data_IF_822365247848
#
_entry.id   IF_822365247848
#
_cell.length_a   1.000
_cell.length_b   1.000
_cell.length_c   1.000
_cell.angle_alpha   90.00
_cell.angle_beta   90.00
_cell.angle_gamma   90.00
#
_symmetry.space_group_name_H-M   'P 1'
#
loop_
_entity.id
_entity.type
_entity.pdbx_description
1 polymer ?
#
# COMPACT_ATOMS: atom_id res chain seq x y z
N UNK A 1 3.23 -10.38 -0.48
CA UNK A 1 3.06 -8.91 -0.99
C UNK A 1 4.81 -8.14 -0.29
N UNK A 2 4.41 -6.51 -0.72
CA UNK A 2 5.37 -5.90 -0.72
C UNK A 2 4.62 -4.43 -0.54
N UNK A 3 5.35 -3.72 0.78
CA UNK A 3 4.53 -2.30 1.83
C UNK A 3 4.69 -1.24 0.34
N UNK A 4 3.88 -0.77 0.04
CA UNK A 4 3.81 0.64 -1.51
C UNK A 4 3.71 1.96 -0.33
N UNK A 5 3.71 2.67 -1.03
CA UNK A 5 3.26 4.29 -0.25
C UNK A 5 2.54 5.14 -1.37
N UNK A 6 1.78 5.23 -1.16
CA UNK A 6 0.57 5.90 -1.85
C UNK A 6 1.49 7.67 -2.44
N UNK A 7 1.57 7.73 -3.47
CA UNK A 7 3.08 8.98 -3.89
C UNK A 7 1.99 9.63 -4.49
N UNK A 8 0.08 9.28 -4.63
CA UNK A 8 -0.41 10.61 -5.11
C UNK A 8 -1.94 10.40 -5.49
N UNK A 9 -2.95 11.47 -4.46
CA UNK A 9 -4.29 11.41 -4.42
C UNK A 9 -4.31 11.74 -3.09
N UNK A 10 -5.96 11.75 -3.01
CA UNK A 10 -6.37 12.30 -1.19
C UNK A 10 -5.91 10.70 -0.39
N UNK A 11 -5.10 9.81 -0.80
CA UNK A 11 -4.54 8.84 -0.10
C UNK A 11 -2.66 8.99 0.18
N UNK A 12 -2.66 10.18 -0.02
CA UNK A 12 -0.99 10.15 -0.50
C UNK A 12 -0.23 9.99 0.79
N UNK A 13 0.91 9.25 1.27
CA UNK A 13 1.40 9.42 2.16
C UNK A 13 1.08 7.85 2.96
N UNK A 14 -0.14 7.13 2.47
CA UNK A 14 -0.66 6.05 3.15
C UNK A 14 -0.17 5.11 2.71
N UNK A 15 0.30 3.70 3.39
CA UNK A 15 0.93 2.53 2.87
C UNK A 15 -0.09 1.27 2.54
N UNK A 16 0.27 0.12 2.03
CA UNK A 16 -0.59 -0.78 1.72
C UNK A 16 0.38 -2.06 1.06
N UNK A 17 -0.20 -2.85 1.45
CA UNK A 17 0.16 -4.46 0.91
C UNK A 17 0.08 -4.34 -0.35
N UNK A 18 1.05 -4.46 -1.47
CA UNK A 18 0.97 -5.56 -2.81
C UNK A 18 1.45 -6.02 -3.21
N UNK A 19 0.45 -7.33 -4.36
CA UNK A 19 1.44 -7.97 -4.60
C UNK A 19 3.04 -7.75 -5.45
N UNK A 20 3.94 -8.89 -5.48
CA UNK A 20 5.21 -8.48 -6.02
C UNK A 20 5.34 -7.86 -7.38
N UNK A 21 4.44 -8.53 -8.34
CA UNK A 21 4.26 -7.99 -9.62
C UNK A 21 3.44 -6.43 -9.74
N UNK A 22 2.97 -5.81 -8.87
CA UNK A 22 2.33 -4.49 -8.69
C UNK A 22 3.08 -4.03 -9.99
N UNK A 23 2.23 -3.52 -10.93
CA UNK A 23 0.89 -3.25 -11.41
C UNK A 23 0.06 -4.64 -11.86
N UNK A 24 0.64 -5.34 -12.22
CA UNK A 24 0.39 -6.14 -13.34
C UNK A 24 -0.68 -7.36 -12.04
N UNK A 25 -0.47 -7.31 -10.97
CA UNK A 25 -1.57 -8.17 -10.16
C UNK A 25 -1.22 -6.59 -8.75
N UNK A 26 -2.88 -6.73 -9.23
CA UNK A 26 -3.44 -5.58 -8.37
C UNK A 26 -4.40 -5.89 -7.09
N UNK A 27 -3.82 -6.83 -6.87
CA UNK A 27 -4.32 -7.64 -5.41
C UNK A 27 -3.41 -6.90 -4.38
N UNK A 28 -4.17 -5.85 -3.55
CA UNK A 28 -4.03 -5.14 -2.35
C UNK A 28 -4.62 -5.34 -0.97
N UNK A 29 -3.88 -5.32 0.04
CA UNK A 29 -4.30 -5.70 1.21
C UNK A 29 -4.13 -4.29 1.66
N UNK A 30 -4.59 -4.02 2.80
CA UNK A 30 -5.00 -2.78 3.80
C UNK A 30 -3.44 -3.05 5.05
N UNK A 31 -2.78 -2.23 4.61
CA UNK A 31 -1.10 -2.40 5.51
C UNK A 31 -2.01 -1.94 6.89
N UNK A 32 -1.27 -2.22 8.40
CA UNK A 32 -1.64 -1.59 9.39
C UNK A 32 -0.77 -0.56 9.41
N UNK A 33 -2.13 0.66 9.25
CA UNK A 33 -1.74 1.69 9.55
C UNK A 33 -0.81 2.11 10.81
N UNK A 34 0.27 2.51 10.46
CA UNK A 34 1.75 2.85 11.28
C UNK A 34 1.18 3.82 12.16
N UNK A 35 -0.27 3.34 12.73
CA UNK A 35 -0.45 4.12 14.16
C UNK A 35 -0.35 3.69 15.13
N UNK A 36 0.81 2.59 15.38
CA UNK A 36 0.85 2.22 16.83
C UNK A 36 1.53 2.83 17.31
N UNK A 37 1.00 3.31 18.42
CA UNK A 37 1.05 4.19 19.60
C UNK A 37 1.96 3.25 20.64
#
# INVERSE_FOLDING_TARGET
MVLRTVTQGEHQGKQFYGCVNYPRCREVKPAPTQKAI
#
